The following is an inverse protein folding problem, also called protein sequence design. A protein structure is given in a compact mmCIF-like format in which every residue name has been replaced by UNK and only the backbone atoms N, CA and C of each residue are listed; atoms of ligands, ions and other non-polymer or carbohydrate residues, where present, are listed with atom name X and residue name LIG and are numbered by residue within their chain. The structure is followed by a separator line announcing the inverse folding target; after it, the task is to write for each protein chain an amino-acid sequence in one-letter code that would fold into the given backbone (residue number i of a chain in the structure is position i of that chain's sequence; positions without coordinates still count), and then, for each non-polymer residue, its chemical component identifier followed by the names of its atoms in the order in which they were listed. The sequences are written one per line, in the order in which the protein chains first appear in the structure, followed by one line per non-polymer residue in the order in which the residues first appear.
data_IF_188063178741
#
_entry.id   IF_188063178741
#
_cell.length_a   1.000
_cell.length_b   1.000
_cell.length_c   1.000
_cell.angle_alpha   90.00
_cell.angle_beta   90.00
_cell.angle_gamma   90.00
#
_symmetry.space_group_name_H-M   'P 1'
#
loop_
_entity.id
_entity.type
_entity.pdbx_description
1 polymer ?
#
# COMPACT_ATOMS: atom_id res chain seq x y z
N UNK A 1 36.81 -54.95 44.10
CA UNK A 1 38.11 -55.17 42.51
C UNK A 1 37.72 -55.50 41.47
N UNK A 2 38.76 -53.98 40.75
CA UNK A 2 39.01 -53.86 39.16
C UNK A 2 37.57 -54.26 38.00
N UNK A 3 37.48 -53.06 37.82
CA UNK A 3 37.97 -52.60 36.53
C UNK A 3 37.48 -52.97 34.92
N UNK A 4 36.95 -51.97 34.69
CA UNK A 4 36.74 -51.88 32.80
C UNK A 4 36.39 -52.43 31.96
N UNK A 5 35.50 -52.21 31.02
CA UNK A 5 35.12 -51.70 29.32
C UNK A 5 33.92 -52.54 28.41
N UNK A 6 33.47 -52.31 28.32
CA UNK A 6 32.80 -51.68 27.12
C UNK A 6 31.29 -51.66 26.59
N UNK A 7 31.11 -51.02 25.33
CA UNK A 7 29.69 -50.69 24.30
C UNK A 7 28.30 -50.19 25.47
N UNK A 8 27.84 -48.82 25.10
CA UNK A 8 26.40 -48.63 25.48
C UNK A 8 25.72 -49.40 24.63
N UNK A 9 24.52 -49.61 25.09
CA UNK A 9 23.51 -50.09 23.60
C UNK A 9 22.43 -48.38 23.66
N UNK A 10 22.26 -48.30 22.86
CA UNK A 10 20.76 -46.85 22.67
C UNK A 10 20.37 -46.20 23.95
N UNK A 11 19.62 -45.00 24.10
CA UNK A 11 18.81 -45.16 25.08
C UNK A 11 17.54 -44.48 23.52
N UNK A 12 16.47 -44.84 24.25
CA UNK A 12 15.31 -44.80 24.46
C UNK A 12 15.02 -43.57 23.62
N UNK A 13 14.02 -43.16 22.28
CA UNK A 13 13.08 -42.82 22.25
C UNK A 13 12.93 -40.95 22.51
N UNK A 14 13.41 -40.33 21.68
CA UNK A 14 13.24 -38.57 22.12
C UNK A 14 11.69 -38.44 20.63
N UNK A 15 10.90 -38.52 21.37
CA UNK A 15 9.77 -37.79 20.28
C UNK A 15 10.14 -36.65 20.20
N UNK A 16 10.95 -36.39 19.14
CA UNK A 16 11.03 -34.32 19.10
C UNK A 16 9.71 -33.90 18.34
N UNK A 17 8.83 -33.52 19.43
CA UNK A 17 7.58 -32.96 19.58
C UNK A 17 8.41 -31.34 18.78
N UNK A 18 7.80 -31.53 17.29
CA UNK A 18 8.07 -29.99 16.47
C UNK A 18 6.96 -29.47 17.06
N UNK A 19 7.43 -28.36 18.11
CA UNK A 19 6.43 -27.54 18.22
C UNK A 19 6.79 -26.33 16.73
N UNK A 20 5.98 -26.15 16.38
CA UNK A 20 5.70 -25.53 15.08
C UNK A 20 5.25 -23.93 16.01
N UNK A 21 6.07 -23.48 16.82
CA UNK A 21 6.42 -22.17 17.04
C UNK A 21 5.74 -21.54 15.89
N UNK A 22 4.48 -21.02 15.89
CA UNK A 22 3.65 -20.43 15.38
C UNK A 22 4.26 -19.03 15.96
N UNK A 23 5.36 -18.33 15.36
CA UNK A 23 5.52 -17.41 15.96
C UNK A 23 4.86 -16.60 15.48
N UNK A 24 3.30 -16.24 15.26
CA UNK A 24 2.53 -15.44 15.11
C UNK A 24 2.97 -14.08 16.03
N UNK A 25 3.69 -13.03 15.40
CA UNK A 25 4.10 -11.75 16.87
C UNK A 25 2.71 -11.48 16.93
N UNK A 26 2.19 -12.15 17.86
CA UNK A 26 0.85 -11.32 18.77
C UNK A 26 1.10 -10.23 19.07
N UNK A 27 0.39 -9.11 18.05
CA UNK A 27 0.33 -7.25 17.51
C UNK A 27 -0.45 -6.77 17.50
N UNK A 28 -0.12 -5.92 17.69
CA UNK A 28 -1.35 -4.33 18.07
C UNK A 28 -1.97 -4.54 16.60
N UNK A 29 -3.42 -4.42 16.18
CA UNK A 29 -3.99 -4.61 14.74
C UNK A 29 -4.16 -3.30 14.74
N UNK A 30 -3.83 -2.40 13.67
CA UNK A 30 -4.42 -1.23 13.37
C UNK A 30 -3.98 -0.95 11.78
N UNK A 31 -5.16 -0.51 10.76
CA UNK A 31 -4.89 -0.10 9.46
C UNK A 31 -3.96 0.90 9.45
N UNK A 32 -2.84 0.17 8.36
CA UNK A 32 -1.64 1.40 8.20
C UNK A 32 -2.36 3.09 7.73
N UNK A 33 -3.59 3.29 7.21
CA UNK A 33 -3.97 4.40 6.65
C UNK A 33 -5.44 4.80 7.22
N UNK A 34 -6.07 5.53 7.70
CA UNK A 34 -7.86 5.66 7.46
C UNK A 34 -7.71 7.21 6.40
N UNK A 35 -8.50 7.32 5.97
CA UNK A 35 -9.19 8.21 5.69
C UNK A 35 -10.42 9.16 5.90
N UNK A 36 -10.44 10.29 6.64
CA UNK A 36 -11.66 10.99 7.17
C UNK A 36 -11.82 12.32 6.40
N UNK A 37 -13.13 12.81 6.61
CA UNK A 37 -13.90 14.28 5.73
C UNK A 37 -13.38 15.30 6.18
N UNK A 38 -13.26 16.54 6.13
CA UNK A 38 -13.67 17.73 6.94
C UNK A 38 -14.77 17.73 7.65
N UNK A 39 -14.80 18.11 9.19
CA UNK A 39 -16.20 18.35 9.99
C UNK A 39 -16.43 16.68 10.05
N UNK A 40 -16.27 15.44 9.65
CA UNK A 40 -16.66 13.97 9.70
C UNK A 40 -15.94 13.59 11.07
N UNK A 41 -16.45 12.87 12.27
CA UNK A 41 -16.15 11.97 12.88
C UNK A 41 -15.16 10.82 12.22
N UNK A 42 -13.70 10.41 12.81
CA UNK A 42 -13.32 9.59 12.18
C UNK A 42 -12.62 8.27 13.36
N UNK A 43 -12.99 6.95 13.12
CA UNK A 43 -12.19 6.42 14.47
C UNK A 43 -11.15 5.55 13.71
N UNK A 44 -9.86 6.24 14.20
CA UNK A 44 -8.74 5.33 14.48
C UNK A 44 -8.56 4.08 14.97
N UNK A 45 -9.05 2.59 14.49
CA UNK A 45 -8.72 1.52 15.17
C UNK A 45 -8.22 0.38 15.45
N UNK A 46 -7.72 0.83 16.74
CA UNK A 46 -6.61 -0.13 17.15
C UNK A 46 -6.83 -1.70 18.38
N UNK A 47 -6.65 -2.82 17.69
CA UNK A 47 -7.38 -3.94 18.52
C UNK A 47 -5.76 -4.46 19.03
N UNK A 48 -5.93 -4.77 20.03
CA UNK A 48 -5.07 -6.02 20.93
C UNK A 48 -5.37 -7.64 20.33
N UNK A 49 -4.63 -8.52 19.39
CA UNK A 49 -4.82 -9.75 19.25
C UNK A 49 -4.90 -10.86 20.54
N UNK A 50 -5.60 -11.81 20.41
CA UNK A 50 -5.55 -12.70 21.47
C UNK A 50 -4.75 -13.18 22.05
N UNK A 51 -3.70 -13.26 23.13
CA UNK A 51 -2.71 -13.51 23.72
C UNK A 51 -2.95 -15.04 23.98
N UNK A 52 -1.99 -15.65 23.76
CA UNK A 52 -1.97 -17.35 24.74
C UNK A 52 -2.10 -17.52 25.98
N UNK A 53 -1.00 -16.38 26.47
CA UNK A 53 -0.62 -16.35 28.16
C UNK A 53 -1.38 -15.46 28.87
N UNK A 54 -1.71 -15.24 30.11
CA UNK A 54 -2.59 -13.88 30.89
C UNK A 54 -1.99 -12.87 31.19
N UNK A 55 -2.36 -11.98 29.96
CA UNK A 55 -1.31 -11.06 29.66
C UNK A 55 -2.63 -9.48 30.35
N UNK A 56 -2.44 -8.96 31.04
CA UNK A 56 -3.08 -7.73 32.18
C UNK A 56 -2.53 -6.67 31.06
N UNK A 57 -3.77 -5.60 30.28
CA UNK A 57 -3.10 -4.44 30.42
C UNK A 57 -2.99 -3.90 31.06
N UNK A 58 -1.85 -2.81 30.69
CA UNK A 58 -2.26 -1.49 32.50
C UNK A 58 -2.28 -0.57 31.57
N UNK A 59 -2.77 -0.02 30.43
CA UNK A 59 -2.78 1.17 29.97
C UNK A 59 -2.95 1.15 28.50
N UNK A 60 -3.39 2.12 27.60
CA UNK A 60 -3.38 2.25 26.31
C UNK A 60 -3.08 3.63 26.30
N UNK A 61 -1.73 3.96 25.14
CA UNK A 61 -1.67 5.39 25.11
C UNK A 61 -1.87 5.61 23.43
N UNK A 62 -1.95 7.19 23.06
CA UNK A 62 -2.59 7.47 21.93
C UNK A 62 -1.44 8.70 21.52
N UNK A 63 -0.36 8.56 20.99
CA UNK A 63 0.72 9.62 20.60
C UNK A 63 0.42 10.29 19.13
N UNK A 64 0.34 11.29 18.89
CA UNK A 64 0.01 11.92 17.52
C UNK A 64 2.13 12.45 17.47
N UNK A 65 2.27 12.45 16.27
CA UNK A 65 3.78 12.99 15.82
C UNK A 65 3.82 14.03 15.19
N UNK A 66 4.32 15.16 15.71
CA UNK A 66 3.84 16.60 15.00
C UNK A 66 5.42 16.64 13.95
N UNK A 67 5.35 18.00 13.24
CA UNK A 67 5.72 18.25 12.17
C UNK A 67 7.24 18.28 12.61
N UNK A 68 7.62 18.39 13.96
CA UNK A 68 8.89 18.40 14.58
C UNK A 68 9.52 17.31 14.46
N UNK A 69 8.60 16.42 14.56
CA UNK A 69 9.17 14.85 14.64
C UNK A 69 8.73 14.13 16.29
N UNK A 70 8.60 15.22 17.12
CA UNK A 70 8.08 14.80 18.47
C UNK A 70 6.60 14.21 18.45
N UNK A 71 6.61 13.12 19.71
CA UNK A 71 5.72 12.23 19.41
C UNK A 71 4.20 12.76 20.60
N UNK A 72 3.35 13.31 20.65
CA UNK A 72 2.70 14.06 21.50
C UNK A 72 1.72 13.22 22.24
N UNK A 73 1.30 13.72 23.24
CA UNK A 73 0.24 12.73 24.19
C UNK A 73 -0.64 13.17 23.73
N UNK A 74 -1.95 12.35 22.87
CA UNK A 74 -2.76 12.93 22.50
C UNK A 74 -4.29 12.36 23.08
N UNK A 75 -3.79 10.95 23.88
CA UNK A 75 -5.22 10.08 24.50
C UNK A 75 -4.60 8.86 25.80
N UNK A 76 -4.82 8.69 26.98
CA UNK A 76 -4.81 7.42 27.29
C UNK A 76 -5.87 6.87 28.07
N UNK A 77 -5.73 5.64 28.43
CA UNK A 77 -6.84 5.02 28.95
C UNK A 77 -6.26 4.17 30.08
N UNK A 78 -6.40 4.38 31.39
CA UNK A 78 -6.03 3.03 32.55
C UNK A 78 -7.46 2.79 32.62
N UNK A 79 -7.33 1.28 32.82
CA UNK A 79 -8.46 -0.09 33.17
C UNK A 79 -9.31 1.02 34.50
N UNK A 80 -8.60 1.40 35.25
CA UNK A 80 -9.28 1.79 36.91
C UNK A 80 -9.58 3.42 36.82
N UNK A 81 -8.65 4.13 36.18
CA UNK A 81 -8.75 5.74 36.59
C UNK A 81 -9.57 5.74 35.19
N UNK A 82 -9.85 5.23 33.89
CA UNK A 82 -10.66 5.93 32.71
C UNK A 82 -9.69 6.53 31.96
N UNK A 83 -10.08 7.02 30.92
CA UNK A 83 -9.84 7.83 29.82
C UNK A 83 -8.86 9.41 30.69
N UNK A 84 -8.38 9.82 29.54
CA UNK A 84 -7.32 10.63 30.34
C UNK A 84 -7.07 11.53 28.94
N UNK A 85 -7.39 12.78 28.53
CA UNK A 85 -7.10 13.39 27.10
C UNK A 85 -6.56 14.95 27.76
N UNK A 86 -5.22 15.20 27.36
CA UNK A 86 -4.34 16.37 27.56
C UNK A 86 -5.17 17.44 26.89
N UNK A 87 -5.84 17.42 25.70
CA UNK A 87 -7.01 18.27 25.50
C UNK A 87 -8.08 17.98 25.10
N UNK A 88 -9.17 18.04 26.37
CA UNK A 88 -11.35 17.35 26.22
C UNK A 88 -11.68 18.19 24.97
N UNK A 89 -12.14 17.47 24.63
CA UNK A 89 -13.32 18.08 23.62
C UNK A 89 -13.69 17.07 22.22
N UNK A 90 -12.29 16.84 22.00
CA UNK A 90 -12.41 16.15 20.35
C UNK A 90 -12.35 15.05 19.89
N UNK A 91 -11.73 14.20 21.51
CA UNK A 91 -11.34 12.84 20.90
C UNK A 91 -12.13 11.97 22.27
N UNK A 92 -12.99 10.62 22.19
CA UNK A 92 -13.38 9.86 22.81
C UNK A 92 -12.72 8.31 22.76
N UNK A 93 -12.59 7.50 23.53
CA UNK A 93 -12.85 5.83 22.84
C UNK A 93 -13.83 5.30 22.85
N UNK A 94 -13.80 4.83 22.06
CA UNK A 94 -15.04 3.89 21.11
C UNK A 94 -15.83 2.77 21.78
N UNK A 95 -14.68 1.71 22.40
CA UNK A 95 -15.29 0.32 23.23
C UNK A 95 -14.44 0.17 24.49
N UNK A 96 -13.26 1.02 24.63
CA UNK A 96 -12.57 1.10 26.52
C UNK A 96 -13.77 1.54 27.67
N UNK A 97 -13.65 0.82 28.60
CA UNK A 97 -14.95 0.79 29.29
C UNK A 97 -13.79 0.46 31.16
N UNK A 98 -14.10 1.32 31.97
CA UNK A 98 -13.03 1.00 33.48
C UNK A 98 -13.85 -0.35 33.29
N UNK A 99 -13.12 -1.08 34.41
CA UNK A 99 -13.47 -2.50 34.85
C UNK A 99 -13.74 -3.36 34.06
N UNK A 100 -13.84 -3.33 32.21
CA UNK A 100 -13.25 -4.37 31.23
C UNK A 100 -11.81 -4.44 31.02
N UNK A 101 -11.90 -5.65 30.32
CA UNK A 101 -10.49 -5.85 29.81
C UNK A 101 -9.77 -5.47 28.99
N UNK A 102 -9.26 -4.74 28.45
CA UNK A 102 -9.12 -3.51 27.70
C UNK A 102 -8.21 -4.27 26.40
N UNK A 103 -8.98 -4.70 25.45
CA UNK A 103 -9.05 -5.36 24.21
C UNK A 103 -8.98 -4.27 23.24
N UNK A 104 -9.47 -3.00 22.83
CA UNK A 104 -10.56 -2.72 22.22
C UNK A 104 -9.75 -0.78 22.34
N UNK A 105 -8.65 -0.56 21.90
CA UNK A 105 -8.45 0.80 22.24
C UNK A 105 -8.67 1.87 21.14
N UNK A 106 -9.57 1.49 20.19
CA UNK A 106 -10.44 2.28 19.05
C UNK A 106 -10.49 3.95 19.73
N UNK A 107 -10.29 4.75 18.95
CA UNK A 107 -10.25 6.11 19.22
C UNK A 107 -11.20 7.25 18.49
N UNK A 108 -12.00 7.73 18.50
CA UNK A 108 -12.43 8.80 17.55
C UNK A 108 -12.31 10.11 17.98
N UNK A 109 -11.93 10.33 16.47
CA UNK A 109 -11.55 12.12 16.54
C UNK A 109 -12.58 12.44 16.09
N UNK A 110 -13.52 13.75 16.58
CA UNK A 110 -14.65 14.21 16.35
C UNK A 110 -13.82 15.88 15.49
N UNK A 111 -15.22 16.32 14.82
CA UNK A 111 -14.77 17.66 14.13
C UNK A 111 -13.46 17.80 13.29
N UNK A 112 -13.43 16.67 12.15
CA UNK A 112 -11.88 16.67 11.75
C UNK A 112 -11.45 17.86 10.92
N UNK A 113 -10.08 18.11 11.26
CA UNK A 113 -9.61 19.05 10.68
C UNK A 113 -8.91 19.05 9.83
N UNK A 114 -7.66 20.45 8.90
CA UNK A 114 -6.71 20.00 7.93
C UNK A 114 -5.07 19.80 9.14
N UNK A 115 -5.33 20.02 9.99
CA UNK A 115 -3.80 19.83 10.54
C UNK A 115 -4.38 18.83 11.49
N UNK A 116 -5.00 18.16 11.59
CA UNK A 116 -5.55 16.71 12.34
C UNK A 116 -4.81 15.45 11.60
N UNK A 117 -4.57 15.86 10.30
CA UNK A 117 -3.40 14.89 9.23
C UNK A 117 -2.34 14.26 9.79
N UNK A 118 -1.75 13.53 10.57
CA UNK A 118 -0.59 13.10 11.23
C UNK A 118 -0.54 11.39 11.58
N UNK A 119 0.62 10.81 11.86
CA UNK A 119 0.66 9.93 11.79
C UNK A 119 0.48 9.68 13.67
N UNK A 120 -0.39 8.57 14.01
CA UNK A 120 -0.87 8.27 15.18
C UNK A 120 -0.27 6.35 15.58
N UNK A 121 0.42 6.65 16.66
CA UNK A 121 0.73 5.49 17.15
C UNK A 121 -0.03 4.88 18.62
N UNK A 122 -0.16 3.92 18.34
CA UNK A 122 -1.50 3.30 19.66
C UNK A 122 -0.48 2.14 20.01
N UNK A 123 -0.17 2.59 21.26
CA UNK A 123 0.42 1.91 21.99
C UNK A 123 -0.08 0.76 23.96
N UNK A 124 0.12 -0.15 23.53
CA UNK A 124 -0.31 -1.26 24.81
C UNK A 124 0.74 -1.24 25.48
N UNK A 125 0.32 -1.13 27.04
CA UNK A 125 0.97 -1.11 28.15
C UNK A 125 0.93 -2.49 28.81
N UNK A 126 1.89 -3.96 28.66
CA UNK A 126 1.19 -4.99 29.34
C UNK A 126 1.92 -5.50 29.91
N UNK A 127 1.64 -6.29 31.19
CA UNK A 127 2.56 -7.03 32.63
C UNK A 127 2.08 -8.64 31.84
N UNK A 128 3.40 -9.08 32.02
CA UNK A 128 4.35 -9.22 32.04
C UNK A 128 5.58 -8.47 30.34
N UNK A 129 4.42 -8.56 29.93
CA UNK A 129 5.05 -9.14 28.48
C UNK A 129 5.88 -7.48 27.40
N UNK A 130 5.78 -6.49 28.34
CA UNK A 130 6.32 -4.89 28.09
C UNK A 130 5.24 -4.12 27.26
N UNK A 131 5.53 -3.37 26.31
CA UNK A 131 4.29 -2.95 24.99
C UNK A 131 4.31 -3.27 23.80
N UNK A 132 3.61 -3.09 23.06
CA UNK A 132 3.11 -3.29 21.80
C UNK A 132 2.93 -1.99 21.66
N UNK A 133 3.18 -1.78 20.16
CA UNK A 133 2.58 -0.63 19.30
C UNK A 133 2.24 -0.92 17.68
N UNK A 134 1.09 -0.20 17.29
CA UNK A 134 0.81 -0.10 15.87
C UNK A 134 0.74 1.20 15.80
N UNK A 135 1.19 1.40 13.76
CA UNK A 135 1.15 3.13 13.38
C UNK A 135 -0.02 3.19 12.48
N UNK A 136 -0.80 4.59 12.42
CA UNK A 136 -1.97 4.47 11.80
C UNK A 136 -1.55 6.14 11.08
N UNK A 137 -1.32 5.67 9.76
CA UNK A 137 -1.72 7.73 9.14
C UNK A 137 -3.27 8.06 8.76
N UNK A 138 -3.78 9.25 9.44
CA UNK A 138 -4.54 9.63 9.31
C UNK A 138 -4.72 10.42 8.12
N UNK A 139 -5.25 10.68 7.11
CA UNK A 139 -5.32 11.73 5.93
C UNK A 139 -6.83 12.00 5.73
N UNK A 140 -6.70 13.65 5.58
CA UNK A 140 -8.03 14.73 5.21
C UNK A 140 -7.73 15.15 4.26
N UNK A 141 -8.36 14.43 3.08
CA UNK A 141 -8.39 15.00 1.72
C UNK A 141 -9.00 16.51 1.72
N UNK A 142 -8.34 16.96 1.27
CA UNK A 142 -9.03 18.66 1.19
C UNK A 142 -9.80 18.07 -0.12
N UNK A 143 -11.13 18.45 -0.34
CA UNK A 143 -12.21 18.41 -1.80
C UNK A 143 -11.64 19.88 -1.98
N UNK A 144 -10.90 19.96 -3.69
CA UNK A 144 -10.24 20.84 -4.05
C UNK A 144 -11.45 21.54 -4.70
N UNK A 145 -11.47 23.29 -4.07
CA UNK A 145 -12.42 23.75 -4.56
C UNK A 145 -12.87 23.61 -5.93
N UNK A 146 -14.08 23.75 -6.44
CA UNK A 146 -14.37 23.49 -8.02
C UNK A 146 -13.28 24.53 -8.51
N UNK A 147 -12.16 24.03 -9.28
CA UNK A 147 -11.60 25.15 -10.01
C UNK A 147 -12.91 26.21 -10.75
N UNK A 148 -13.21 27.43 -9.80
CA UNK A 148 -13.95 28.40 -10.59
C UNK A 148 -13.53 28.90 -12.27
N UNK A 149 -14.37 28.65 -13.07
CA UNK A 149 -14.05 29.07 -14.68
C UNK A 149 -13.68 31.06 -14.48
N UNK A 150 -12.36 31.39 -15.06
CA UNK A 150 -11.61 32.59 -14.93
C UNK A 150 -11.70 33.01 -16.35
N UNK A 151 -11.74 33.87 -17.09
CA UNK A 151 -11.34 34.70 -18.17
C UNK A 151 -9.83 34.59 -18.86
N UNK A 152 -9.77 33.40 -19.77
CA UNK A 152 -8.20 33.42 -20.28
C UNK A 152 -8.15 33.66 -21.55
N UNK A 153 -9.27 34.26 -22.06
CA UNK A 153 -8.98 35.38 -23.51
C UNK A 153 -10.29 36.14 -23.73
N UNK A 154 -9.92 37.04 -24.60
CA UNK A 154 -10.47 38.84 -24.56
C UNK A 154 -10.84 38.95 -25.93
N UNK A 155 -11.78 39.22 -26.86
CA UNK A 155 -12.24 39.67 -28.07
C UNK A 155 -13.01 40.75 -28.06
N UNK A 156 -12.22 41.67 -28.65
CA UNK A 156 -13.18 43.36 -28.64
C UNK A 156 -13.12 43.68 -30.07
N UNK A 157 -14.27 44.11 -30.33
CA UNK A 157 -15.01 44.57 -31.95
C UNK A 157 -15.24 46.16 -31.51
N UNK A 158 -14.83 47.17 -31.84
CA UNK A 158 -15.43 48.48 -31.73
C UNK A 158 -15.93 49.05 -32.86
N UNK A 159 -16.65 49.96 -32.35
CA UNK A 159 -17.18 51.03 -33.46
C UNK A 159 -18.36 50.22 -34.22
N UNK A 160 -19.01 49.23 -34.08
CA UNK A 160 -19.73 48.43 -34.83
C UNK A 160 -21.00 49.11 -35.18
N UNK A 161 -21.82 49.29 -36.43
CA UNK A 161 -23.32 49.83 -36.51
C UNK A 161 -23.39 48.87 -37.60
N UNK A 162 -24.83 47.55 -37.22
CA UNK A 162 -24.99 47.17 -36.25
C UNK A 162 -24.12 46.62 -34.95
N UNK A 163 -24.02 46.28 -33.29
CA UNK A 163 -23.32 45.83 -33.02
C UNK A 163 -22.61 44.39 -33.86
N UNK A 164 -21.17 44.06 -34.05
CA UNK A 164 -20.64 42.82 -34.55
C UNK A 164 -21.12 41.61 -33.49
N UNK A 165 -20.97 40.47 -34.13
CA UNK A 165 -21.22 39.16 -33.60
C UNK A 165 -19.97 38.24 -33.26
N UNK A 166 -19.98 37.99 -31.98
CA UNK A 166 -18.27 37.52 -31.79
C UNK A 166 -18.99 35.97 -31.09
N UNK A 167 -17.49 35.20 -31.55
CA UNK A 167 -18.12 33.79 -31.43
C UNK A 167 -16.65 33.00 -31.37
N UNK A 168 -16.67 32.19 -30.70
CA UNK A 168 -15.35 31.28 -29.89
C UNK A 168 -15.77 29.66 -31.07
N UNK A 169 -15.36 29.50 -31.97
CA UNK A 169 -15.60 28.21 -32.56
C UNK A 169 -15.09 27.17 -31.80
N UNK A 170 -15.61 26.15 -32.00
CA UNK A 170 -15.12 24.93 -31.55
C UNK A 170 -15.05 24.39 -30.00
N UNK A 171 -15.45 25.52 -29.28
CA UNK A 171 -15.41 25.51 -27.77
C UNK A 171 -17.13 25.49 -27.45
N UNK A 172 -17.44 24.86 -27.08
CA UNK A 172 -19.01 24.56 -25.98
C UNK A 172 -18.96 24.97 -24.76
N UNK A 173 -17.76 25.31 -24.15
CA UNK A 173 -17.78 26.69 -23.20
C UNK A 173 -18.39 28.14 -23.12
N UNK A 174 -18.98 28.50 -22.35
CA UNK A 174 -19.60 29.83 -21.89
C UNK A 174 -18.74 30.82 -21.98
N UNK A 175 -18.97 31.80 -23.15
CA UNK A 175 -18.20 33.22 -23.61
C UNK A 175 -19.19 33.74 -22.87
N UNK A 176 -18.94 35.12 -22.10
CA UNK A 176 -19.40 36.15 -21.52
C UNK A 176 -19.15 37.13 -22.70
N UNK A 177 -20.70 37.71 -23.30
CA UNK A 177 -20.76 38.73 -23.42
C UNK A 177 -21.05 40.12 -22.93
N UNK A 178 -20.58 41.71 -23.56
CA UNK A 178 -20.63 42.47 -22.43
C UNK A 178 -21.07 43.47 -24.08
N UNK A 179 -21.79 44.47 -24.08
CA UNK A 179 -21.77 45.37 -24.83
C UNK A 179 -21.92 46.96 -24.38
N UNK A 180 -20.99 47.54 -24.81
CA UNK A 180 -21.04 49.13 -24.39
C UNK A 180 -21.50 50.31 -25.41
N UNK A 181 -21.97 51.87 -25.54
CA UNK A 181 -22.37 52.40 -26.49
C UNK A 181 -20.31 53.20 -26.86
N UNK A 182 -20.61 52.49 -28.27
CA UNK A 182 -18.95 53.55 -28.93
C UNK A 182 -19.03 54.62 -28.54
N UNK A 183 -17.78 55.40 -28.72
CA UNK A 183 -17.57 57.02 -28.98
C UNK A 183 -18.35 57.71 -29.78
N UNK A 184 -19.09 57.07 -31.08
CA UNK A 184 -19.68 57.64 -31.98
C UNK A 184 -21.34 57.38 -32.08
N UNK A 185 -22.07 58.89 -32.20
CA UNK A 185 -23.35 57.91 -31.78
C UNK A 185 -23.91 56.84 -32.88
N UNK A 186 -24.61 55.92 -32.32
CA UNK A 186 -24.94 54.69 -32.63
C UNK A 186 -24.07 53.82 -33.31
N UNK A 187 -23.20 53.95 -32.39
CA UNK A 187 -21.55 52.43 -32.69
C UNK A 187 -21.35 52.02 -31.26
N UNK A 188 -21.80 50.39 -31.37
CA UNK A 188 -21.16 50.15 -30.27
C UNK A 188 -19.75 49.07 -29.95
N UNK A 189 -19.67 49.11 -28.85
CA UNK A 189 -18.56 48.18 -29.23
C UNK A 189 -18.59 46.72 -27.79
N UNK A 190 -18.26 45.56 -28.52
CA UNK A 190 -18.91 44.25 -28.30
C UNK A 190 -17.42 43.84 -27.68
N UNK A 191 -17.64 43.30 -26.27
CA UNK A 191 -16.14 42.56 -25.96
C UNK A 191 -16.62 41.34 -25.07
N UNK A 192 -16.44 40.15 -26.14
CA UNK A 192 -16.46 38.97 -25.47
C UNK A 192 -15.52 38.28 -24.63
N UNK A 193 -15.49 37.68 -23.85
CA UNK A 193 -14.10 37.17 -22.49
C UNK A 193 -15.00 35.72 -22.79
N UNK A 194 -14.03 34.66 -23.10
CA UNK A 194 -14.31 33.16 -22.87
C UNK A 194 -13.47 33.01 -21.71
N UNK A 195 -14.01 32.39 -20.83
CA UNK A 195 -14.33 31.78 -19.54
C UNK A 195 -13.66 30.49 -19.33
N UNK A 196 -12.88 29.98 -19.12
CA UNK A 196 -12.40 28.53 -18.88
C UNK A 196 -12.09 27.92 -17.67
N UNK A 197 -11.77 26.94 -16.93
CA UNK A 197 -11.30 26.13 -15.71
C UNK A 197 -9.36 26.19 -16.37
N UNK A 198 -8.56 26.66 -15.34
CA UNK A 198 -7.30 26.71 -15.41
C UNK A 198 -6.86 25.31 -15.62
N UNK A 199 -6.41 24.41 -16.09
CA UNK A 199 -5.82 23.36 -16.54
C UNK A 199 -4.30 23.56 -17.67
N UNK A 200 -3.35 22.56 -17.23
CA UNK A 200 -2.00 22.31 -18.37
C UNK A 200 -2.96 22.32 -19.72
N UNK A 201 -3.93 21.48 -19.95
CA UNK A 201 -4.24 20.88 -21.19
C UNK A 201 -4.86 22.18 -21.95
N UNK A 202 -5.40 23.44 -21.37
CA UNK A 202 -5.90 24.68 -22.04
C UNK A 202 -4.65 25.50 -22.07
N UNK A 203 -3.62 25.41 -21.41
CA UNK A 203 -2.46 26.49 -21.54
C UNK A 203 -1.83 26.10 -22.96
N UNK A 204 -1.86 26.85 -23.77
CA UNK A 204 -0.83 26.91 -25.42
C UNK A 204 -1.58 26.35 -26.14
N UNK A 205 -2.74 25.73 -26.20
CA UNK A 205 -4.13 25.75 -27.04
C UNK A 205 -4.31 26.85 -28.10
N UNK A 206 -4.53 26.95 -29.28
CA UNK A 206 -5.02 28.19 -29.83
C UNK A 206 -6.52 28.02 -30.33
N UNK A 207 -7.30 29.29 -29.96
CA UNK A 207 -8.43 29.54 -29.81
C UNK A 207 -8.58 30.88 -31.00
N UNK A 208 -9.73 30.21 -31.44
CA UNK A 208 -9.98 31.98 -32.88
C UNK A 208 -11.27 32.51 -32.13
N UNK A 209 -11.26 34.19 -32.21
CA UNK A 209 -12.08 34.55 -32.12
C UNK A 209 -12.53 34.96 -34.08
N UNK A 210 -13.55 34.62 -33.78
CA UNK A 210 -14.52 34.74 -35.58
C UNK A 210 -15.60 35.77 -34.43
N UNK A 211 -15.30 36.45 -35.38
CA UNK A 211 -15.60 38.23 -35.64
C UNK A 211 -17.10 38.29 -37.18
N UNK A 212 -18.17 38.44 -36.64
CA UNK A 212 -19.57 38.88 -38.12
C UNK A 212 -19.79 39.54 -38.02
N UNK A 213 -20.27 40.61 -38.47
CA UNK A 213 -20.49 42.05 -38.92
C UNK A 213 -20.24 42.17 -41.07
N UNK A 214 -22.08 42.88 -41.05
CA UNK A 214 -22.45 43.48 -41.83
C UNK A 214 -21.66 44.38 -43.31
N UNK A 215 -20.72 45.06 -42.80
CA UNK A 215 -19.94 45.65 -43.59
C UNK A 215 -18.55 44.71 -43.91
N UNK A 216 -18.43 43.77 -43.34
CA UNK A 216 -17.07 42.60 -43.75
C UNK A 216 -17.73 41.81 -45.04
N UNK A 217 -16.46 41.62 -46.08
CA UNK A 217 -16.87 40.45 -47.27
C UNK A 217 -17.15 39.45 -46.42
N UNK A 218 -16.66 39.23 -44.99
CA UNK A 218 -16.63 37.45 -44.30
C UNK A 218 -16.63 37.13 -43.26
N UNK A 219 -16.58 36.75 -42.79
CA UNK A 219 -16.06 36.60 -41.03
C UNK A 219 -14.89 36.67 -40.50
N UNK A 220 -14.42 37.64 -39.88
CA UNK A 220 -12.82 37.90 -39.57
C UNK A 220 -12.64 36.77 -39.16
N UNK A 221 -11.63 36.46 -38.46
CA UNK A 221 -11.03 35.11 -37.68
C UNK A 221 -9.40 35.74 -37.12
N UNK A 222 -9.60 35.39 -35.53
CA UNK A 222 -8.19 35.80 -35.24
C UNK A 222 -8.20 34.95 -34.47
N UNK A 223 -6.62 34.56 -34.46
CA UNK A 223 -6.11 33.32 -33.49
C UNK A 223 -5.48 33.69 -32.45
N UNK A 224 -5.92 33.14 -31.38
CA UNK A 224 -5.03 33.74 -30.39
C UNK A 224 -4.40 32.34 -29.81
N UNK A 225 -3.21 32.40 -29.20
CA UNK A 225 -3.10 31.24 -28.04
C UNK A 225 -3.11 31.61 -26.77
N UNK A 226 -3.83 30.80 -25.73
CA UNK A 226 -4.18 30.86 -24.56
C UNK A 226 -2.71 30.92 -23.86
N UNK A 227 -2.40 32.10 -22.54
CA UNK A 227 -1.61 31.72 -21.71
C UNK A 227 -2.28 31.72 -20.11
N UNK A 228 -2.47 30.39 -20.06
CA UNK A 228 -3.65 30.60 -18.55
C UNK A 228 -2.29 29.51 -17.65
N UNK A 229 -2.20 30.48 -16.65
CA UNK A 229 -2.16 29.72 -14.87
C UNK A 229 -2.53 28.75 -14.59
N UNK A 230 -1.72 27.63 -14.08
CA UNK A 230 -2.89 26.70 -13.38
C UNK A 230 -1.73 26.12 -12.33
N UNK A 231 -1.87 25.09 -11.11
CA UNK A 231 -1.64 24.96 -10.08
C UNK A 231 -0.73 23.78 -10.26
N UNK A 232 0.26 22.99 -9.90
CA UNK A 232 1.08 22.23 -10.01
C UNK A 232 0.03 20.51 -9.68
N UNK A 233 0.45 20.30 -11.53
CA UNK A 233 0.14 18.48 -11.45
C UNK A 233 1.28 18.16 -11.17
N UNK A 234 0.94 16.80 -10.54
CA UNK A 234 2.50 16.03 -9.44
C UNK A 234 2.00 14.78 -10.30
N UNK A 235 3.59 14.60 -10.79
CA UNK A 235 3.15 12.74 -10.78
C UNK A 235 4.51 11.92 -10.04
N UNK A 236 4.94 10.95 -10.00
CA UNK A 236 6.56 10.15 -9.20
C UNK A 236 6.78 9.21 -10.42
N UNK A 237 7.87 8.97 -10.58
CA UNK A 237 8.67 8.39 -11.46
C UNK A 237 10.15 7.52 -11.26
N UNK A 238 10.14 6.62 -11.58
CA UNK A 238 11.83 5.81 -11.06
C UNK A 238 11.19 4.64 -10.65
N UNK A 239 10.38 4.40 -10.32
CA UNK A 239 9.76 2.79 -9.82
C UNK A 239 9.74 1.74 -10.94
N UNK A 240 10.30 0.52 -10.72
CA UNK A 240 10.04 -0.32 -11.52
C UNK A 240 9.51 -1.53 -11.33
N UNK A 241 8.93 -1.93 -10.17
CA UNK A 241 8.40 -2.43 -9.53
C UNK A 241 9.52 -3.84 -9.57
N UNK A 242 10.54 -3.55 -9.41
CA UNK A 242 11.51 -4.53 -9.42
C UNK A 242 12.35 -4.27 -8.17
N UNK A 243 12.51 -3.64 -6.51
CA UNK A 243 13.11 -3.62 -6.00
C UNK A 243 13.07 -4.18 -5.14
N UNK A 244 14.62 -4.60 -4.48
CA UNK A 244 15.01 -5.57 -3.96
C UNK A 244 15.52 -4.95 -2.59
N UNK A 245 16.32 -5.64 -1.43
CA UNK A 245 16.83 -5.69 -0.18
C UNK A 245 18.05 -5.48 -0.62
N UNK A 246 18.87 -4.29 -0.49
CA UNK A 246 20.07 -3.88 -0.81
C UNK A 246 20.41 -3.57 -2.20
N UNK A 247 19.53 -3.36 -3.09
CA UNK A 247 19.61 -2.63 -3.89
C UNK A 247 20.17 -0.98 -3.83
N UNK A 248 21.61 -0.63 -4.50
CA UNK A 248 22.04 0.73 -4.21
C UNK A 248 21.44 1.68 -5.29
N UNK A 249 21.49 3.13 -5.30
CA UNK A 249 21.57 4.10 -5.79
C UNK A 249 20.49 4.09 -6.82
N UNK A 250 19.06 3.80 -6.12
CA UNK A 250 17.56 4.25 -6.88
C UNK A 250 17.25 5.76 -6.65
N UNK A 251 16.61 6.20 -7.86
CA UNK A 251 16.61 7.24 -7.41
C UNK A 251 14.70 7.61 -8.38
N UNK A 252 13.85 8.18 -7.36
CA UNK A 252 12.66 8.32 -7.50
C UNK A 252 12.23 10.38 -8.43
N UNK A 253 11.52 10.38 -9.45
CA UNK A 253 11.50 11.57 -9.89
C UNK A 253 10.31 12.36 -9.96
N UNK A 254 9.78 13.91 -9.27
CA UNK A 254 8.41 13.87 -8.98
C UNK A 254 8.51 14.98 -10.29
N UNK A 255 7.96 14.71 -11.48
CA UNK A 255 7.71 15.21 -12.74
C UNK A 255 6.37 16.02 -12.44
N UNK A 256 6.20 18.01 -12.85
CA UNK A 256 5.75 18.55 -12.35
C UNK A 256 5.15 19.29 -13.62
N UNK A 257 3.95 19.38 -14.08
CA UNK A 257 3.57 20.90 -14.58
C UNK A 257 2.67 21.74 -14.11
N UNK A 258 3.48 23.04 -14.34
CA UNK A 258 3.06 23.89 -13.45
C UNK A 258 3.27 25.40 -14.27
N UNK A 259 2.11 26.58 -13.98
CA UNK A 259 2.49 27.80 -14.66
C UNK A 259 1.95 28.82 -13.31
N UNK A 260 3.04 29.38 -12.65
CA UNK A 260 4.24 29.88 -12.85
C UNK A 260 4.65 28.72 -12.48
N UNK A 261 6.49 28.54 -12.74
CA UNK A 261 7.46 27.41 -12.09
C UNK A 261 7.36 27.39 -10.70
N UNK A 262 7.45 26.10 -10.14
CA UNK A 262 7.26 25.81 -8.25
C UNK A 262 8.66 26.67 -7.49
N UNK A 263 7.64 27.03 -6.84
CA UNK A 263 8.70 27.88 -5.53
C UNK A 263 8.91 26.66 -4.75
N UNK A 264 8.97 25.57 -4.32
CA UNK A 264 9.39 24.51 -3.44
C UNK A 264 8.95 22.78 -3.86
N UNK A 265 9.46 22.23 -3.67
CA UNK A 265 9.33 20.55 -3.15
C UNK A 265 9.43 19.96 -2.16
N UNK A 266 8.76 19.17 -1.63
CA UNK A 266 8.58 18.66 0.00
C UNK A 266 8.37 16.75 -0.42
N UNK A 267 9.27 16.38 0.35
CA UNK A 267 9.18 14.50 0.21
C UNK A 267 8.98 13.88 1.57
N UNK A 268 7.62 13.39 1.06
CA UNK A 268 7.28 13.13 2.78
C UNK A 268 7.08 11.38 2.54
N UNK A 269 6.81 10.76 3.69
CA UNK A 269 6.15 9.04 3.00
C UNK A 269 4.83 9.06 4.60
N UNK A 270 4.48 8.25 4.18
CA UNK A 270 3.49 8.18 4.94
C UNK A 270 3.03 8.33 6.57
N UNK A 271 4.48 8.02 6.40
CA UNK A 271 5.08 7.91 8.19
C UNK A 271 5.08 9.14 8.55
N UNK A 272 5.22 10.16 7.67
CA UNK A 272 5.69 12.01 8.03
C UNK A 272 7.39 12.15 7.86
N UNK A 273 8.11 11.85 8.19
CA UNK A 273 9.17 11.44 8.04
C UNK A 273 9.84 10.81 6.59
N UNK A 274 11.59 11.00 6.04
CA UNK A 274 11.65 10.41 5.17
C UNK A 274 12.52 9.26 6.19
N UNK A 275 12.53 8.14 5.17
CA UNK A 275 13.59 7.10 6.00
C UNK A 275 14.99 7.78 5.75
N UNK A 276 15.57 6.92 6.89
CA UNK A 276 17.37 7.31 6.94
C UNK A 276 18.32 7.44 5.38
N UNK A 277 17.99 6.33 4.56
CA UNK A 277 18.33 5.72 3.21
C UNK A 277 18.15 6.75 2.11
N UNK A 278 16.96 7.72 2.49
CA UNK A 278 16.32 8.60 1.47
C UNK A 278 16.60 10.06 1.44
N UNK A 279 17.20 10.09 0.78
CA UNK A 279 18.11 11.86 0.83
C UNK A 279 16.95 12.56 -0.35
N UNK A 280 16.01 13.41 0.12
CA UNK A 280 15.56 14.26 -0.85
C UNK A 280 16.18 15.58 -1.70
N UNK A 281 16.47 15.74 -3.08
CA UNK A 281 17.37 16.43 -3.86
C UNK A 281 16.22 17.31 -4.73
N UNK A 282 15.36 18.49 -3.88
CA UNK A 282 14.49 19.14 -4.88
C UNK A 282 13.44 18.01 -5.40
N UNK A 283 13.53 17.94 -6.66
CA UNK A 283 12.34 17.17 -7.84
C UNK A 283 12.34 15.64 -7.49
N UNK A 284 14.09 15.69 -6.99
CA UNK A 284 14.49 14.06 -7.13
C UNK A 284 14.31 13.72 -5.66
N UNK A 285 14.30 12.32 -5.08
CA UNK A 285 14.56 11.64 -4.59
C UNK A 285 15.70 10.85 -4.73
N UNK A 286 17.12 10.48 -3.88
CA UNK A 286 17.71 9.62 -3.72
C UNK A 286 17.37 8.19 -3.29
N UNK A 287 17.79 7.07 -2.75
CA UNK A 287 17.19 6.31 -2.26
C UNK A 287 18.56 5.23 -2.22
N UNK A 288 19.45 5.42 -1.02
CA UNK A 288 21.35 4.95 -1.51
C UNK A 288 21.25 3.44 -1.23
N UNK A 289 20.04 3.23 -0.32
CA UNK A 289 19.89 1.78 -0.25
C UNK A 289 18.84 1.23 0.27
N UNK A 290 17.75 0.58 -0.67
CA UNK A 290 16.98 -0.42 -0.51
C UNK A 290 16.87 -1.20 0.72
N UNK A 291 15.92 -0.25 1.45
CA UNK A 291 16.23 -1.80 3.38
C UNK A 291 14.63 -1.77 3.46
N UNK A 292 13.97 -2.24 4.31
CA UNK A 292 12.71 -2.62 4.81
C UNK A 292 11.83 -1.74 5.30
N UNK A 293 12.43 -0.18 5.37
CA UNK A 293 11.94 0.77 5.67
C UNK A 293 11.57 1.51 4.35
N UNK A 294 11.70 1.14 3.15
CA UNK A 294 11.83 2.14 1.95
C UNK A 294 10.56 1.36 1.20
N UNK A 295 10.02 0.15 1.77
CA UNK A 295 8.45 -0.80 1.75
C UNK A 295 7.42 0.09 2.50
N UNK A 296 7.15 1.38 1.60
CA UNK A 296 6.13 2.63 2.02
C UNK A 296 5.61 3.54 0.70
N UNK A 297 4.72 4.51 1.02
CA UNK A 297 4.36 5.17 0.09
C UNK A 297 4.86 6.50 0.06
N UNK A 298 5.69 6.74 -0.38
CA UNK A 298 6.44 8.18 -1.02
C UNK A 298 4.96 9.06 -1.24
N UNK A 299 5.29 10.82 -0.79
CA UNK A 299 4.49 11.56 -1.14
C UNK A 299 5.31 12.91 -1.52
N UNK A 300 5.22 13.12 -2.84
CA UNK A 300 5.65 14.69 -3.09
C UNK A 300 4.88 15.89 -3.01
N UNK A 301 5.03 16.54 -2.38
CA UNK A 301 4.54 17.77 -2.26
C UNK A 301 5.17 19.21 -3.15
N UNK A 302 4.03 20.32 -3.72
CA UNK A 302 4.69 21.14 -4.65
C UNK A 302 4.29 22.09 -4.69
N UNK A 303 4.45 23.38 -4.66
CA UNK A 303 4.02 24.71 -4.42
C UNK A 303 4.55 25.58 -5.68
N UNK A 304 3.33 26.00 -6.16
CA UNK A 304 4.00 26.99 -7.08
C UNK A 304 2.73 28.57 -6.09
N UNK A 305 2.85 29.51 -7.10
CA UNK A 305 2.28 31.16 -6.30
C UNK A 305 0.88 30.69 -6.38
N UNK A 306 0.24 29.92 -7.11
CA UNK A 306 -1.48 29.65 -7.44
C UNK A 306 -1.83 28.48 -6.39
N UNK A 307 -0.88 27.53 -5.93
CA UNK A 307 -1.61 26.23 -4.89
C UNK A 307 -0.74 25.28 -4.90
N UNK A 308 -1.14 24.26 -4.43
CA UNK A 308 -0.28 23.31 -4.00
C UNK A 308 -0.83 22.01 -4.78
N UNK A 309 0.02 20.83 -5.54
CA UNK A 309 -0.39 19.92 -6.03
C UNK A 309 0.67 18.99 -5.20
N UNK A 310 0.30 17.16 -5.04
CA UNK A 310 0.76 16.59 -4.48
C UNK A 310 0.58 15.05 -5.56
N UNK A 311 1.28 14.17 -5.40
CA UNK A 311 1.41 12.83 -6.02
C UNK A 311 1.86 11.64 -4.76
N UNK A 312 0.95 10.26 -4.85
CA UNK A 312 1.42 9.61 -4.26
C UNK A 312 2.02 8.48 -5.00
N UNK A 313 3.07 7.72 -4.64
CA UNK A 313 3.58 6.31 -5.33
C UNK A 313 3.95 5.62 -4.07
N UNK A 314 3.47 4.20 -4.21
CA UNK A 314 3.66 3.23 -3.38
C UNK A 314 5.17 1.90 -3.65
N UNK A 315 6.11 1.54 -2.72
CA UNK A 315 6.71 0.81 -3.07
C UNK A 315 6.78 -0.35 -2.46
N UNK A 316 6.97 -0.90 -3.31
CA UNK A 316 6.72 -2.65 -2.87
C UNK A 316 8.31 -3.16 -3.18
N UNK A 317 9.02 -3.83 -1.77
CA UNK A 317 10.57 -3.95 -2.03
C UNK A 317 10.35 -5.55 -1.85
N UNK A 318 11.06 -6.72 -2.61
CA UNK A 318 10.88 -7.91 -2.61
C UNK A 318 12.04 -8.67 -1.66
N UNK A 319 11.88 -9.42 -0.69
CA UNK A 319 12.40 -9.75 -0.02
C UNK A 319 13.35 -11.17 -0.68
N UNK A 320 14.35 -10.83 0.13
CA UNK A 320 15.72 -12.08 -0.33
C UNK A 320 14.76 -13.47 -0.49
N UNK A 321 14.97 -13.92 -1.86
CA UNK A 321 14.26 -15.46 -1.70
C UNK A 321 15.55 -16.41 -0.65
N UNK A 322 15.29 -16.38 -0.19
CA UNK A 322 15.93 -17.28 1.01
C UNK A 322 16.31 -18.39 -0.36
N UNK A 323 17.94 -18.56 -0.69
CA UNK A 323 18.09 -20.02 -1.19
C UNK A 323 17.94 -20.74 -0.37
N UNK A 324 16.61 -21.95 -1.05
CA UNK A 324 16.73 -23.22 -0.35
C UNK A 324 17.59 -23.75 0.34
N UNK A 325 18.39 -23.75 0.95
CA UNK A 325 18.94 -24.84 1.86
C UNK A 325 19.50 -26.20 1.16
N UNK A 326 19.83 -26.64 0.42
CA UNK A 326 20.13 -27.99 -0.90
C UNK A 326 20.05 -28.67 0.32
N UNK A 327 20.76 -29.05 1.82
CA UNK A 327 19.88 -30.34 2.81
C UNK A 327 18.08 -30.04 3.32
N UNK A 328 17.77 -28.43 2.82
CA UNK A 328 16.13 -28.80 3.53
C UNK A 328 15.76 -29.13 2.54
N UNK A 329 15.62 -29.14 1.01
CA UNK A 329 15.33 -29.68 0.16
C UNK A 329 15.14 -31.15 0.26
N UNK A 330 16.57 -32.01 0.23
CA UNK A 330 16.64 -33.23 1.07
C UNK A 330 15.70 -33.62 1.70
N UNK A 331 15.61 -32.87 2.90
CA UNK A 331 14.83 -32.76 4.64
C UNK A 331 13.25 -32.92 3.81
N UNK A 332 13.13 -32.51 2.93
CA UNK A 332 11.50 -32.29 2.74
C UNK A 332 11.16 -33.39 1.72
N UNK A 333 12.09 -33.65 0.78
CA UNK A 333 12.11 -34.86 0.14
C UNK A 333 11.94 -36.02 1.02
N UNK A 334 12.70 -36.49 1.84
CA UNK A 334 13.03 -37.48 2.70
C UNK A 334 11.22 -37.64 3.72
N UNK A 335 10.90 -36.29 4.03
CA UNK A 335 9.55 -36.69 4.82
C UNK A 335 8.42 -36.62 3.95
N UNK A 336 8.54 -36.58 2.49
CA UNK A 336 7.68 -36.54 1.68
C UNK A 336 8.06 -38.02 1.23
N UNK A 337 8.63 -38.59 1.20
CA UNK A 337 8.86 -39.99 1.05
C UNK A 337 8.56 -41.14 2.33
N UNK A 338 8.80 -40.64 3.49
CA UNK A 338 8.29 -41.12 4.35
C UNK A 338 6.40 -41.19 4.62
N UNK A 339 5.90 -40.00 4.75
CA UNK A 339 4.76 -39.94 4.73
C UNK A 339 3.93 -41.05 3.82
N UNK A 340 4.36 -40.89 1.98
CA UNK A 340 4.08 -42.06 1.43
C UNK A 340 4.10 -43.28 2.04
N UNK A 341 5.29 -43.64 2.61
CA UNK A 341 5.56 -45.04 3.10
C UNK A 341 4.35 -45.19 4.01
N UNK A 342 4.24 -44.23 4.99
CA UNK A 342 3.64 -44.62 5.85
C UNK A 342 2.15 -44.84 5.79
N UNK A 343 1.39 -44.13 4.91
CA UNK A 343 0.09 -44.08 4.37
C UNK A 343 -0.22 -45.63 3.55
N UNK A 344 0.84 -46.24 2.97
CA UNK A 344 0.57 -47.22 2.09
C UNK A 344 0.84 -48.40 3.45
N UNK A 345 1.84 -48.31 4.35
CA UNK A 345 1.52 -49.24 5.81
C UNK A 345 -0.30 -49.33 6.59
N UNK A 346 -0.61 -48.05 6.71
CA UNK A 346 -2.21 -47.69 7.27
C UNK A 346 -3.00 -48.03 5.95
N UNK A 347 -2.99 -48.40 4.65
CA UNK A 347 -4.26 -48.72 4.26
C UNK A 347 -4.31 -50.30 4.40
N UNK A 348 -3.38 -50.90 5.15
CA UNK A 348 -3.53 -52.77 4.97
C UNK A 348 -4.52 -52.83 6.07
N UNK A 349 -5.03 -52.41 6.88
CA UNK A 349 -5.82 -52.49 8.03
C UNK A 349 -7.28 -52.57 7.75
N UNK A 350 -8.27 -53.07 6.65
CA UNK A 350 -8.92 -53.14 7.23
C UNK A 350 -9.67 -53.94 6.08
N UNK A 351 -9.11 -55.29 6.11
CA UNK A 351 -9.89 -56.82 5.40
C UNK A 351 -9.65 -58.10 6.34
N UNK A 352 -10.53 -58.03 7.09
CA UNK A 352 -9.94 -59.46 8.11
C UNK A 352 -9.73 -60.74 7.50
N UNK A 353 -9.17 -61.69 7.47
CA UNK A 353 -9.07 -63.05 8.40
C UNK A 353 -7.78 -63.46 8.43
N UNK A 354 -7.13 -64.49 8.69
CA UNK A 354 -5.72 -64.40 9.56
C UNK A 354 -4.63 -65.17 8.22
N UNK A 355 -3.79 -64.50 8.66
CA UNK A 355 -2.20 -65.35 8.09
C UNK A 355 -2.42 -66.42 6.57
N UNK A 356 -1.27 -66.34 5.72
CA UNK A 356 0.37 -66.48 6.12
C UNK A 356 1.36 -66.03 4.92
N UNK A 357 2.00 -65.40 5.85
CA UNK A 357 3.54 -64.82 5.37
C UNK A 357 3.47 -64.27 3.60
N UNK A 358 4.63 -62.72 3.82
CA UNK A 358 4.51 -62.24 2.76
C UNK A 358 5.91 -62.13 2.17
N UNK A 359 5.20 -62.88 1.12
CA UNK A 359 6.47 -63.02 -0.05
C UNK A 359 5.89 -62.01 -1.28
N UNK A 360 6.73 -61.17 -1.83
CA UNK A 360 5.78 -60.27 -2.53
C UNK A 360 7.47 -58.74 -2.78
N UNK A 361 7.73 -58.16 -3.68
CA UNK A 361 8.02 -56.93 -4.01
C UNK A 361 6.89 -55.83 -4.04
N UNK A 362 7.01 -54.73 -3.05
CA UNK A 362 5.92 -53.15 -3.12
C UNK A 362 6.94 -52.62 -4.06
N UNK A 363 5.83 -52.38 -5.52
CA UNK A 363 6.34 -51.12 -6.38
C UNK A 363 5.60 -49.74 -5.74
N UNK A 364 6.05 -48.51 -5.51
CA UNK A 364 5.42 -47.38 -5.38
C UNK A 364 5.42 -46.65 -7.23
N UNK A 365 4.51 -46.57 -6.47
CA UNK A 365 4.53 -45.12 -8.59
C UNK A 365 3.47 -44.56 -8.41
N UNK A 366 3.42 -43.26 -8.60
CA UNK A 366 2.20 -42.06 -8.27
C UNK A 366 0.95 -42.46 -7.42
N UNK A 367 2.12 -42.81 -6.43
CA UNK A 367 -0.04 -42.80 -5.21
C UNK A 367 -0.83 -44.12 -5.13
N UNK A 368 -0.17 -45.25 -5.86
CA UNK A 368 -1.13 -46.47 -6.13
C UNK A 368 0.40 -47.55 -5.38
N UNK A 369 -0.37 -47.94 -4.68
CA UNK A 369 0.64 -49.27 -4.54
C UNK A 369 -0.06 -50.96 -4.64
N UNK A 370 1.08 -51.39 -5.77
CA UNK A 370 0.78 -52.73 -5.86
C UNK A 370 1.83 -53.94 -5.34
N UNK A 371 1.44 -54.93 -5.62
CA UNK A 371 1.70 -55.75 -4.60
C UNK A 371 1.90 -56.58 -6.13
N UNK A 372 3.29 -57.43 -6.80
CA UNK A 372 3.84 -58.09 -7.21
C UNK A 372 4.25 -59.25 -7.18
N UNK A 373 4.03 -60.66 -7.47
CA UNK A 373 4.43 -61.64 -7.39
C UNK A 373 5.91 -62.11 -7.72
N UNK A 374 6.64 -62.54 -7.20
CA UNK A 374 8.00 -63.18 -8.21
C UNK A 374 7.87 -64.52 -7.83
N UNK A 375 7.91 -65.38 -9.61
CA UNK A 375 8.66 -66.61 -9.39
C UNK A 375 10.02 -66.80 -8.91
N UNK A 376 9.87 -67.73 -8.19
CA UNK A 376 11.30 -68.48 -7.72
C UNK A 376 12.46 -67.70 -7.59
N UNK A 377 12.82 -67.30 -6.58
CA UNK A 377 14.22 -67.31 -5.48
C UNK A 377 13.94 -67.70 -4.31
N UNK A 378 15.12 -67.84 -3.44
CA UNK A 378 15.32 -68.31 -1.89
C UNK A 378 15.76 -67.35 -0.64
N UNK A 379 15.42 -66.07 -0.97
CA UNK A 379 16.26 -65.16 -0.46
C UNK A 379 15.13 -63.94 -0.84
N UNK A 380 15.09 -63.07 0.55
CA UNK A 380 14.40 -61.79 0.56
C UNK A 380 15.28 -60.76 0.04
N UNK A 381 15.33 -60.06 -0.91
CA UNK A 381 16.14 -58.40 -1.04
C UNK A 381 14.69 -57.30 -0.97
N UNK A 382 14.66 -56.64 -0.35
CA UNK A 382 14.21 -55.47 -0.37
C UNK A 382 14.98 -54.29 -1.64
N UNK A 383 13.95 -54.39 -3.09
CA UNK A 383 15.37 -53.56 -3.89
C UNK A 383 13.94 -52.14 -4.10
N UNK A 384 14.34 -51.23 -3.98
CA UNK A 384 13.81 -49.57 -4.26
C UNK A 384 14.18 -49.31 -5.78
N UNK A 385 13.19 -49.64 -6.72
CA UNK A 385 13.04 -49.37 -7.78
C UNK A 385 12.73 -47.30 -8.26
N UNK A 386 13.76 -46.45 -7.94
CA UNK A 386 13.54 -44.74 -8.25
C UNK A 386 12.90 -44.91 -9.70
N UNK A 387 11.77 -44.57 -9.39
CA UNK A 387 11.12 -44.13 -11.33
C UNK A 387 11.02 -42.46 -11.18
N UNK A 388 12.46 -42.02 -12.03
CA UNK A 388 12.48 -40.86 -12.38
C UNK A 388 11.45 -39.60 -13.06
N UNK A 389 9.95 -39.95 -12.48
CA UNK A 389 9.10 -39.29 -13.12
C UNK A 389 8.37 -38.05 -12.23
N UNK A 390 9.28 -38.16 -11.09
CA UNK A 390 9.12 -36.95 -10.34
C UNK A 390 9.39 -35.70 -10.78
N UNK A 391 10.69 -35.82 -11.17
CA UNK A 391 11.22 -34.14 -11.70
C UNK A 391 10.52 -33.07 -12.67
N UNK A 392 9.74 -33.92 -13.07
CA UNK A 392 9.16 -33.00 -14.68
C UNK A 392 8.20 -32.16 -13.72
N UNK A 393 7.15 -33.41 -13.42
CA UNK A 393 6.01 -32.50 -12.40
C UNK A 393 5.81 -31.59 -11.30
N UNK A 394 7.10 -31.80 -10.60
CA UNK A 394 7.46 -30.85 -9.34
C UNK A 394 7.58 -30.00 -9.91
N UNK A 395 8.59 -29.55 -11.38
CA UNK A 395 9.29 -28.65 -11.96
C UNK A 395 7.68 -27.49 -12.79
N UNK A 396 6.81 -28.36 -12.66
CA UNK A 396 5.40 -27.93 -12.89
C UNK A 396 4.53 -27.33 -12.03
N UNK A 397 4.13 -28.29 -10.88
CA UNK A 397 3.69 -27.70 -9.27
C UNK A 397 3.93 -26.76 -9.14
N UNK A 398 5.74 -26.66 -8.84
CA UNK A 398 6.13 -25.28 -8.49
C UNK A 398 6.26 -23.90 -9.34
N UNK A 399 5.66 -24.30 -10.56
CA UNK A 399 5.11 -23.06 -11.43
C UNK A 399 3.74 -22.57 -11.30
N UNK A 400 2.94 -24.08 -10.47
CA UNK A 400 1.48 -23.46 -10.25
C UNK A 400 1.54 -23.14 -8.68
N UNK A 401 2.78 -23.38 -8.09
CA UNK A 401 2.57 -22.59 -6.81
C UNK A 401 2.94 -20.97 -6.72
N UNK A 402 3.75 -20.18 -7.86
CA UNK A 402 3.76 -19.02 -7.94
C UNK A 402 2.52 -18.67 -8.31
N UNK A 403 1.67 -18.94 -8.96
CA UNK A 403 0.47 -18.59 -9.66
C UNK A 403 -0.67 -18.38 -8.27
N UNK A 404 -0.49 -19.46 -7.12
CA UNK A 404 -1.59 -19.08 -6.30
C UNK A 404 -1.29 -18.26 -5.00
N UNK A 405 0.55 -17.86 -4.89
CA UNK A 405 0.79 -16.45 -4.13
C UNK A 405 0.54 -15.47 -4.94
N UNK A 406 0.63 -15.54 -5.85
CA UNK A 406 -0.05 -14.16 -6.74
C UNK A 406 -2.27 -13.39 -6.06
N UNK A 407 -2.53 -14.48 -5.90
CA UNK A 407 -4.26 -14.79 -5.69
C UNK A 407 -4.46 -14.59 -4.22
N UNK A 408 -3.42 -14.33 -3.05
CA UNK A 408 -4.17 -13.80 -1.83
C UNK A 408 -3.10 -12.86 -1.58
N UNK A 409 -2.70 -11.74 -2.25
CA UNK A 409 -2.74 -10.00 -1.11
C UNK A 409 -3.33 -9.35 -1.89
#
# INVERSE_FOLDING_TARGET
FKELTSFPPSPVSLLLIIRMDRTGTVGVLAPAQVRGRLGDTVELSCKLQPLEHEVRVTQVTWTRRNAAGDDLNVAGFHPTQGPSFPEPGRLEFVAARPGEELRDGSLALRELSAEDEANYTCRFAMFPEGSRSARTWLRVPLRPLSPEPVPVACCVSSEGRPPAKISWPHLDEKANESQVPGHLPGTFTVTSLLTLIPSSQADGKIVTCRVEHESLEGPVLLPLTLDVPYPPEVSISGYDDNWYLGRSEATLSCDVRSKPEPTGYDWSTTSGSLPPSAVAQNSQLLIQTVDKSINTTFICRVTNALGTGQAELTIQVRGEDLPLNPQYLQKILLIGTLMTFYKCLGSRGSSGHPNPSPKGLMLVTEGLCTAVPLPGSPSPRLLLVKSFGFMRRAAEELRFAEHFLHAEQ
#
